data_IF_072317680939
#
_entry.id   IF_072317680939
#
_cell.length_a   1.000
_cell.length_b   1.000
_cell.length_c   1.000
_cell.angle_alpha   90.00
_cell.angle_beta   90.00
_cell.angle_gamma   90.00
#
_symmetry.space_group_name_H-M   'P 1'
#
loop_
_entity.id
_entity.type
_entity.pdbx_description
1 polymer ?
#
# COMPACT_ATOMS: atom_id res chain seq x y z
N UNK A 1 5.12 5.27 -20.75
CA UNK A 1 3.82 6.10 -19.79
C UNK A 1 2.84 4.60 -19.90
N UNK A 2 2.34 3.78 -19.11
CA UNK A 2 1.53 3.09 -18.83
C UNK A 2 1.16 3.45 -17.16
N UNK A 3 -0.11 3.80 -17.17
CA UNK A 3 -1.01 3.70 -15.81
C UNK A 3 -0.95 2.65 -15.05
N UNK A 4 -0.54 2.21 -14.00
CA UNK A 4 -0.94 1.65 -12.51
C UNK A 4 -1.54 2.04 -11.42
N UNK A 5 -2.62 0.84 -11.06
CA UNK A 5 -3.04 0.98 -9.50
C UNK A 5 -2.89 -0.09 -8.53
N UNK A 6 -2.14 0.36 -7.66
CA UNK A 6 -1.70 -0.67 -6.77
C UNK A 6 -2.25 -0.37 -5.49
N UNK A 7 -3.19 -1.65 -5.23
CA UNK A 7 -4.02 -2.05 -3.88
C UNK A 7 -2.93 -2.70 -3.03
N UNK A 8 -2.82 -2.05 -1.77
CA UNK A 8 -2.18 -2.49 -0.62
C UNK A 8 -2.65 -2.77 0.47
N UNK A 9 -2.85 -4.02 1.24
CA UNK A 9 -3.58 -4.59 2.71
C UNK A 9 -2.11 -4.60 3.57
N UNK A 10 -2.23 -3.95 4.27
CA UNK A 10 -1.02 -4.07 5.58
C UNK A 10 -2.05 -4.63 6.40
N UNK A 11 -1.13 -5.35 7.64
CA UNK A 11 -1.88 -6.16 8.46
C UNK A 11 -2.01 -5.00 9.36
N UNK A 12 -3.08 -4.87 10.40
CA UNK A 12 -3.62 -3.61 11.02
C UNK A 12 -2.72 -3.92 12.44
N UNK A 13 -2.16 -4.94 12.95
CA UNK A 13 -1.52 -5.57 13.93
C UNK A 13 -0.51 -4.70 14.22
N UNK A 14 -0.03 -3.82 12.77
CA UNK A 14 1.25 -3.07 13.33
C UNK A 14 0.98 -2.18 13.90
N UNK A 15 1.77 -1.39 14.44
CA UNK A 15 1.71 0.21 14.76
C UNK A 15 2.10 0.81 13.53
N UNK A 16 1.58 2.06 14.13
CA UNK A 16 1.85 3.16 12.59
C UNK A 16 2.69 3.37 12.22
N UNK A 17 3.92 3.12 13.03
CA UNK A 17 5.46 3.81 12.60
C UNK A 17 5.78 2.61 11.84
N UNK A 18 5.53 1.07 11.90
CA UNK A 18 6.14 0.19 11.56
C UNK A 18 5.39 0.01 9.73
N UNK A 19 4.07 0.85 10.01
CA UNK A 19 3.21 0.92 8.50
C UNK A 19 3.97 1.81 7.64
N UNK A 20 4.36 3.01 8.14
CA UNK A 20 5.08 4.40 7.69
C UNK A 20 6.03 3.84 6.89
N UNK A 21 7.50 2.96 7.62
CA UNK A 21 7.86 2.76 7.21
C UNK A 21 8.40 1.34 6.43
N UNK A 22 7.29 0.87 6.20
CA UNK A 22 6.75 -0.54 5.42
C UNK A 22 6.25 0.31 4.05
N UNK A 23 5.79 1.50 4.01
CA UNK A 23 5.22 2.21 2.75
C UNK A 23 6.62 2.81 1.87
N UNK A 24 7.28 3.41 2.86
CA UNK A 24 8.16 4.27 2.71
C UNK A 24 9.33 3.53 1.64
N UNK A 25 9.78 2.36 2.73
CA UNK A 25 10.83 0.95 1.96
C UNK A 25 10.23 0.55 0.36
N UNK A 26 8.53 0.62 0.40
CA UNK A 26 7.97 0.01 -0.87
C UNK A 26 8.50 1.20 -1.80
N UNK A 27 8.24 2.44 -1.81
CA UNK A 27 8.26 3.49 -2.40
C UNK A 27 9.66 3.56 -3.22
N UNK A 28 10.72 3.53 -2.25
CA UNK A 28 12.10 3.51 -2.43
C UNK A 28 12.45 1.93 -3.20
N UNK A 29 11.65 1.40 -3.35
CA UNK A 29 12.04 0.01 -4.34
C UNK A 29 11.26 0.74 -5.78
N UNK A 30 10.14 1.05 -5.79
CA UNK A 30 9.04 1.89 -6.99
C UNK A 30 10.36 2.46 -7.31
N UNK A 31 11.02 3.68 -6.89
CA UNK A 31 11.78 4.46 -7.12
C UNK A 31 12.84 4.33 -8.02
N UNK A 32 13.27 3.08 -7.34
CA UNK A 32 14.71 2.54 -8.27
C UNK A 32 14.38 1.66 -9.41
N UNK A 33 12.91 1.56 -9.48
CA UNK A 33 12.72 0.82 -11.13
C UNK A 33 12.20 1.68 -11.74
N UNK A 34 12.49 3.33 -11.65
CA UNK A 34 11.92 4.53 -12.72
C UNK A 34 10.66 3.78 -12.29
N UNK A 35 9.94 3.93 -11.47
CA UNK A 35 8.56 3.86 -11.50
C UNK A 35 8.14 5.64 -11.03
N UNK A 36 7.28 6.32 -11.69
CA UNK A 36 6.57 7.44 -10.42
C UNK A 36 5.48 7.24 -9.85
N UNK A 37 5.70 7.60 -8.34
CA UNK A 37 4.21 7.42 -7.65
C UNK A 37 3.39 9.03 -7.94
N UNK A 38 1.99 8.94 -8.65
CA UNK A 38 1.97 9.85 -9.42
C UNK A 38 0.69 10.40 -7.88
N UNK A 39 -0.19 9.42 -7.51
CA UNK A 39 -0.74 9.98 -5.99
C UNK A 39 -0.69 8.24 -4.95
N UNK A 40 -1.14 8.93 -3.42
CA UNK A 40 -1.18 7.92 -2.73
C UNK A 40 -2.61 8.33 -1.80
N UNK A 41 -3.34 7.06 -1.41
CA UNK A 41 -4.61 7.18 -1.03
C UNK A 41 -4.59 6.29 0.15
N UNK A 42 -4.59 7.02 1.46
CA UNK A 42 -4.78 5.87 2.40
C UNK A 42 -6.09 5.43 3.20
N UNK A 43 -7.08 4.56 2.91
CA UNK A 43 -7.66 4.24 2.98
C UNK A 43 -8.23 3.74 4.45
N UNK A 44 -7.40 3.85 5.14
CA UNK A 44 -6.78 2.73 6.89
C UNK A 44 -7.41 1.55 6.88
N UNK A 45 -8.11 1.81 8.51
CA UNK A 45 -8.44 0.25 8.79
C UNK A 45 -9.90 0.06 8.30
N UNK A 46 -10.10 -0.89 7.07
CA UNK A 46 -11.41 -1.64 7.24
C UNK A 46 -11.84 -2.73 7.53
N UNK A 47 -12.89 -3.01 7.65
CA UNK A 47 -13.05 -4.52 7.82
C UNK A 47 -13.52 -5.38 6.21
N UNK A 48 -12.73 -6.79 5.91
CA UNK A 48 -12.66 -7.88 4.95
C UNK A 48 -13.64 -8.65 5.26
N UNK A 49 -14.89 -8.53 3.84
CA UNK A 49 -15.94 -9.55 3.62
C UNK A 49 -15.38 -10.97 4.18
N UNK A 50 -14.52 -11.28 4.18
CA UNK A 50 -13.25 -12.71 4.50
C UNK A 50 -12.01 -12.40 5.43
N UNK A 51 -11.71 -13.68 5.92
CA UNK A 51 -10.63 -13.35 6.90
C UNK A 51 -9.75 -13.74 5.87
N UNK A 52 -8.42 -12.85 6.24
CA UNK A 52 -7.15 -13.42 5.25
C UNK A 52 -6.05 -13.84 6.05
N UNK A 53 -5.21 -14.53 6.37
CA UNK A 53 -4.63 -14.85 7.24
C UNK A 53 -4.90 -14.93 8.84
N UNK A 54 -5.77 -14.91 9.00
CA UNK A 54 -6.66 -15.25 10.11
C UNK A 54 -7.18 -13.74 10.75
N UNK A 55 -6.76 -13.06 9.97
CA UNK A 55 -6.96 -11.43 9.99
C UNK A 55 -8.71 -10.72 9.43
N UNK A 56 -9.54 -10.32 10.53
CA UNK A 56 -10.92 -10.28 9.87
C UNK A 56 -10.82 -8.23 9.39
N UNK A 57 -9.74 -7.92 9.56
CA UNK A 57 -9.48 -6.31 8.99
C UNK A 57 -8.18 -6.23 8.58
N UNK A 58 -8.15 -5.46 7.86
CA UNK A 58 -6.54 -4.84 7.05
C UNK A 58 -6.92 -3.08 6.90
N UNK A 59 -5.42 -2.79 6.92
CA UNK A 59 -5.28 -1.05 6.44
C UNK A 59 -4.69 -1.47 5.18
N UNK A 60 -5.99 -0.19 4.34
CA UNK A 60 -5.59 -0.36 2.81
C UNK A 60 -5.22 1.32 2.40
N UNK A 61 -4.48 1.27 1.63
CA UNK A 61 -3.12 1.96 0.59
C UNK A 61 -3.48 1.68 -0.75
N UNK A 62 -4.17 2.79 -1.30
CA UNK A 62 -3.88 2.69 -2.72
C UNK A 62 -2.82 3.65 -3.51
N UNK A 63 -2.10 3.15 -4.75
CA UNK A 63 -1.35 4.04 -5.25
C UNK A 63 -1.31 4.16 -6.70
N UNK A 64 -1.20 5.19 -7.35
CA UNK A 64 -1.53 5.59 -8.48
C UNK A 64 0.17 5.47 -8.72
N UNK A 65 0.37 4.87 -10.19
CA UNK A 65 1.86 4.88 -10.38
C UNK A 65 1.48 4.87 -12.08
N UNK A 66 3.09 5.55 -12.78
CA UNK A 66 2.88 5.67 -14.28
C UNK A 66 4.29 4.92 -13.95
N UNK A 67 4.72 4.14 -15.28
CA UNK A 67 5.54 3.50 -15.91
C UNK A 67 6.25 4.09 -16.87
N UNK A 68 7.46 4.95 -16.87
CA UNK A 68 7.51 5.48 -18.22
C UNK A 68 7.95 3.81 -19.19
#
# INVERSE_FOLDING_TARGET
>A
MANYEMMIIINPSLSEEERNTSIENLKAVLAKNSVTTLKEDVWGEKKMAYKIGKHSKGFYILLDLSFD
#
